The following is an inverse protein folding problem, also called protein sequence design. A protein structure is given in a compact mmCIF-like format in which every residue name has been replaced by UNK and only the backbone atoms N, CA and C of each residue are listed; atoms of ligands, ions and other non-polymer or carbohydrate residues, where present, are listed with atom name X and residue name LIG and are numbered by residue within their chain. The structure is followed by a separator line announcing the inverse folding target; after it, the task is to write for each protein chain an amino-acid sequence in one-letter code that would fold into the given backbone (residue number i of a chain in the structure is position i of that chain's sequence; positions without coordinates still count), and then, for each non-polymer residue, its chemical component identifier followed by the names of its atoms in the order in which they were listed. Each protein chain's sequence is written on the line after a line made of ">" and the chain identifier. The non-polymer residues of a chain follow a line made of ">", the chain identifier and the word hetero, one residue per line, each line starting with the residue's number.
data_IF_399902520752
#
_entry.id   IF_399902520752
#
_cell.length_a   1.000
_cell.length_b   1.000
_cell.length_c   1.000
_cell.angle_alpha   90.00
_cell.angle_beta   90.00
_cell.angle_gamma   90.00
#
_symmetry.space_group_name_H-M   'P 1'
#
loop_
_entity.id
_entity.type
_entity.pdbx_description
1 polymer ?
#
# COMPACT_ATOMS: atom_id res chain seq x y z
N UNK A 1 1.85 14.59 19.85
CA UNK A 1 0.97 15.59 19.94
C UNK A 1 1.16 15.73 18.24
N UNK A 2 0.01 15.45 16.88
CA UNK A 2 -0.08 16.09 15.61
C UNK A 2 -0.36 17.57 15.72
N UNK A 3 0.39 18.17 14.62
CA UNK A 3 0.01 19.08 14.23
C UNK A 3 -1.65 19.17 12.93
N UNK A 4 -2.18 20.45 13.32
CA UNK A 4 -3.48 20.96 12.41
C UNK A 4 -3.51 21.30 11.00
N UNK A 5 -2.03 21.63 10.49
CA UNK A 5 -1.94 21.96 9.03
C UNK A 5 -0.02 21.39 9.02
N UNK A 6 -0.32 21.06 7.71
CA UNK A 6 1.26 20.51 6.97
C UNK A 6 1.47 20.82 5.61
N UNK A 7 2.35 21.15 5.38
CA UNK A 7 3.69 21.50 4.08
C UNK A 7 3.47 20.10 3.26
N UNK A 8 2.74 20.25 1.99
CA UNK A 8 2.77 19.29 1.06
C UNK A 8 4.42 19.35 -0.14
N UNK A 9 4.26 18.82 -0.49
CA UNK A 9 5.92 18.36 -1.60
C UNK A 9 4.97 19.36 -2.72
N UNK A 10 4.27 19.83 -2.96
CA UNK A 10 3.41 20.37 -4.07
C UNK A 10 3.59 21.83 -3.81
N UNK A 11 4.42 22.58 -5.27
CA UNK A 11 4.40 23.67 -5.54
C UNK A 11 2.96 24.50 -5.65
N UNK A 12 2.49 25.85 -5.39
CA UNK A 12 1.65 26.83 -5.60
C UNK A 12 2.22 27.22 -7.41
N UNK A 13 1.44 26.58 -7.90
CA UNK A 13 1.67 26.82 -9.42
C UNK A 13 1.35 28.32 -9.84
N UNK A 14 0.74 29.49 -9.01
CA UNK A 14 0.39 30.17 -9.56
C UNK A 14 1.02 31.61 -8.86
N UNK A 15 1.69 31.20 -7.91
CA UNK A 15 2.12 32.28 -6.91
C UNK A 15 3.37 31.68 -6.32
N UNK A 16 4.75 32.15 -6.40
CA UNK A 16 5.77 32.02 -5.96
C UNK A 16 5.74 31.73 -4.58
N UNK A 17 5.46 32.76 -4.15
CA UNK A 17 5.06 33.36 -2.68
C UNK A 17 4.46 32.37 -1.58
N UNK A 18 3.92 30.87 -2.17
CA UNK A 18 2.72 30.33 -1.23
C UNK A 18 2.94 29.06 -1.68
N UNK A 19 2.54 27.74 -0.69
CA UNK A 19 2.93 26.75 -1.02
C UNK A 19 1.20 25.90 -0.49
N UNK A 20 1.49 24.53 -1.48
CA UNK A 20 0.09 24.09 -0.76
C UNK A 20 0.64 23.68 0.67
N UNK A 21 -0.91 24.00 1.38
CA UNK A 21 -0.92 23.27 2.48
C UNK A 21 -1.93 22.14 2.54
N UNK A 22 -2.10 21.00 3.88
CA UNK A 22 -3.25 20.30 3.85
C UNK A 22 -3.55 20.36 5.38
N UNK A 23 -4.90 19.88 5.69
CA UNK A 23 -5.30 19.78 7.25
C UNK A 23 -6.01 18.31 7.13
N UNK A 24 -5.20 17.25 7.72
CA UNK A 24 -5.76 15.69 8.00
C UNK A 24 -7.10 15.58 8.86
N UNK A 25 -7.71 16.76 9.48
CA UNK A 25 -9.17 16.86 10.02
C UNK A 25 -10.36 16.84 9.47
N UNK A 26 -9.82 17.13 8.21
CA UNK A 26 -11.36 17.14 7.86
C UNK A 26 -10.74 17.14 5.91
N UNK A 27 -9.54 16.45 5.19
CA UNK A 27 -8.75 16.89 4.37
C UNK A 27 -9.06 18.21 3.83
N UNK A 28 -8.98 19.09 4.18
CA UNK A 28 -8.97 20.41 3.20
C UNK A 28 -7.47 20.84 2.88
N UNK A 29 -7.52 21.15 1.43
CA UNK A 29 -6.21 21.58 0.49
C UNK A 29 -6.25 23.05 0.23
N UNK A 30 -5.39 23.79 0.53
CA UNK A 30 -5.47 25.04 0.31
C UNK A 30 -3.97 25.27 -0.08
N UNK A 31 -3.85 27.04 -0.26
CA UNK A 31 -2.32 27.72 -0.10
C UNK A 31 -1.94 28.10 1.02
N UNK A 32 -1.08 28.97 1.69
CA UNK A 32 -0.49 29.27 2.45
C UNK A 32 0.74 30.19 1.96
N UNK A 33 0.96 30.85 2.84
CA UNK A 33 2.60 32.00 2.67
C UNK A 33 3.28 30.69 3.05
N UNK A 34 4.59 31.11 2.29
CA UNK A 34 5.86 30.39 2.67
C UNK A 34 6.34 30.47 3.84
N UNK A 35 6.31 32.16 4.16
CA UNK A 35 6.49 32.16 5.79
C UNK A 35 5.86 31.57 6.89
N UNK A 36 5.12 31.17 6.63
CA UNK A 36 4.35 30.18 8.00
C UNK A 36 5.12 29.00 8.35
N UNK A 37 5.41 29.06 9.35
CA UNK A 37 5.95 27.86 10.07
C UNK A 37 4.92 26.71 10.30
N UNK A 38 4.37 25.62 9.34
CA UNK A 38 3.87 24.37 9.61
C UNK A 38 5.26 23.03 9.58
N UNK A 39 4.87 22.28 9.82
CA UNK A 39 5.30 20.54 9.64
C UNK A 39 5.23 20.19 8.43
N UNK A 40 6.46 19.94 8.21
CA UNK A 40 6.14 19.29 6.60
C UNK A 40 5.64 17.73 6.47
N UNK A 41 4.89 16.97 5.46
CA UNK A 41 4.12 16.17 4.96
C UNK A 41 5.17 15.03 4.62
N UNK A 42 5.60 13.82 5.75
CA UNK A 42 6.92 13.25 4.92
C UNK A 42 6.67 12.70 4.04
N UNK A 43 5.65 11.78 3.65
CA UNK A 43 5.27 10.82 2.77
C UNK A 43 3.60 10.94 1.87
N UNK A 44 4.00 11.40 1.00
CA UNK A 44 3.06 11.51 -0.27
C UNK A 44 2.43 10.39 -0.88
N UNK A 45 1.25 10.21 -1.45
CA UNK A 45 0.88 9.16 -2.34
C UNK A 45 1.73 8.91 -3.39
N UNK A 46 2.34 7.85 -4.10
CA UNK A 46 3.31 8.16 -4.84
C UNK A 46 5.12 7.59 -4.62
N UNK A 47 4.90 8.13 -3.35
CA UNK A 47 6.54 8.55 -2.74
C UNK A 47 6.80 6.42 -2.45
N UNK A 48 5.74 5.67 -2.05
CA UNK A 48 6.10 4.23 -1.92
C UNK A 48 5.72 4.09 -3.31
N UNK A 49 6.89 2.75 -3.96
CA UNK A 49 6.43 2.40 -4.64
C UNK A 49 5.35 1.26 -4.37
N UNK A 50 4.47 0.98 -5.56
CA UNK A 50 3.16 -0.10 -5.36
C UNK A 50 3.80 -1.18 -5.19
N UNK A 51 3.87 -1.42 -3.81
CA UNK A 51 4.23 -3.30 -3.35
C UNK A 51 3.21 -4.00 -4.67
N UNK A 52 4.33 -4.94 -5.19
CA UNK A 52 3.52 -5.94 -6.12
C UNK A 52 2.90 -6.85 -5.19
N UNK A 53 1.39 -6.98 -5.37
CA UNK A 53 0.58 -7.90 -4.66
C UNK A 53 0.59 -9.12 -5.71
N UNK A 54 1.17 -9.39 -6.56
CA UNK A 54 1.02 -10.00 -7.27
C UNK A 54 2.17 -11.87 -6.63
N UNK A 55 2.76 -11.28 -5.80
CA UNK A 55 3.66 -12.64 -4.72
C UNK A 55 2.54 -12.80 -4.02
N UNK A 56 1.74 -12.38 -3.11
CA UNK A 56 0.64 -12.82 -2.52
C UNK A 56 -0.25 -13.41 -2.57
N UNK A 57 -0.97 -12.40 -4.06
CA UNK A 57 -1.99 -13.24 -4.80
C UNK A 57 -1.98 -14.82 -5.06
N UNK A 58 -0.03 -15.01 -5.56
CA UNK A 58 -0.11 -16.19 -5.66
C UNK A 58 0.02 -17.29 -4.72
N UNK A 59 -0.12 -17.06 -3.19
CA UNK A 59 0.24 -17.93 -2.52
C UNK A 59 -0.58 -18.65 -2.36
N UNK A 60 -1.74 -18.08 -2.23
CA UNK A 60 -3.50 -19.37 -2.01
C UNK A 60 -3.24 -19.80 -3.38
N UNK A 61 -3.79 -19.82 -4.03
CA UNK A 61 -3.65 -20.96 -5.07
C UNK A 61 -2.30 -21.80 -5.46
N UNK A 62 -1.32 -21.24 -4.91
CA UNK A 62 -0.12 -22.19 -4.72
C UNK A 62 -0.44 -23.15 -3.84
N UNK A 63 -0.54 -22.61 -2.75
CA UNK A 63 -0.76 -23.64 -1.36
C UNK A 63 -1.79 -24.57 -1.68
N UNK A 64 -3.15 -24.22 -2.14
CA UNK A 64 -4.10 -24.99 -2.59
C UNK A 64 -3.84 -26.14 -3.29
N UNK A 65 -3.02 -25.71 -4.30
CA UNK A 65 -2.51 -26.79 -5.25
C UNK A 65 -1.52 -27.77 -4.99
N UNK A 66 -0.48 -27.34 -4.27
CA UNK A 66 0.14 -28.16 -3.00
C UNK A 66 -0.28 -28.94 -2.13
N UNK A 67 -1.62 -28.58 -1.65
CA UNK A 67 -2.77 -29.49 -0.61
C UNK A 67 -3.26 -30.71 -1.68
N UNK A 68 -3.94 -29.75 -3.06
CA UNK A 68 -4.42 -31.01 -3.77
C UNK A 68 -3.63 -31.84 -4.73
N UNK A 69 -2.26 -31.70 -4.47
CA UNK A 69 -1.52 -32.99 -5.16
C UNK A 69 -1.11 -33.61 -3.89
N UNK A 70 -1.28 -33.45 -2.93
CA UNK A 70 -0.54 -34.33 -1.73
C UNK A 70 -1.43 -34.70 -1.64
N UNK A 71 -2.88 -34.54 -1.43
CA UNK A 71 -4.27 -35.69 -1.06
C UNK A 71 -4.49 -36.73 -2.26
N UNK A 72 -4.16 -36.05 -3.41
CA UNK A 72 -4.44 -37.10 -4.27
C UNK A 72 -2.83 -38.40 -4.38
N UNK A 73 -1.98 -38.14 -4.33
CA UNK A 73 -0.62 -38.58 -3.57
C UNK A 73 -1.23 -39.58 -3.00
N UNK A 74 -1.69 -39.75 -1.84
CA UNK A 74 -2.73 -40.76 -0.44
C UNK A 74 -3.42 -41.63 -1.12
N UNK A 75 -4.10 -40.64 -2.06
CA UNK A 75 -5.42 -41.66 -2.23
C UNK A 75 -4.71 -42.38 -3.18
N UNK A 76 -3.73 -42.53 -4.03
CA UNK A 76 -3.35 -43.32 -5.34
C UNK A 76 -2.70 -44.15 -4.17
N UNK A 77 -1.88 -44.19 -3.67
CA UNK A 77 -1.32 -44.94 -2.71
C UNK A 77 -1.93 -46.39 -2.06
N UNK A 78 -3.20 -45.64 -1.49
CA UNK A 78 -3.39 -46.68 -1.21
C UNK A 78 -4.84 -47.47 -2.17
N UNK A 79 -5.13 -47.41 -3.17
CA UNK A 79 -5.66 -47.61 -4.31
C UNK A 79 -4.92 -48.60 -4.84
N UNK A 80 -3.02 -48.34 -4.82
CA UNK A 80 -2.54 -49.08 -5.40
C UNK A 80 -1.95 -50.14 -4.73
N UNK A 81 -2.34 -50.62 -3.09
CA UNK A 81 -2.14 -51.29 -2.11
C UNK A 81 -3.37 -52.87 -2.17
N UNK A 82 -4.53 -52.23 -2.60
CA UNK A 82 -5.54 -53.63 -2.73
C UNK A 82 -5.82 -54.13 -4.28
N UNK A 83 -4.44 -54.16 -4.76
CA UNK A 83 -4.06 -55.06 -5.80
C UNK A 83 -2.59 -55.52 -5.94
N UNK A 84 -2.44 -56.40 -4.80
CA UNK A 84 -1.69 -57.25 -5.12
C UNK A 84 -2.08 -58.18 -4.03
#
# INVERSE_FOLDING_TARGET
>A
MQAWIYWTNTASGKDASRAFDFIPLDGYQGTDPKTDAFYAWAVSTGDIAAVPEAQICALMPAGLALVGAVSRRRTQKEAGEIRV
#
